data_IF_165312166324
#
_entry.id   IF_165312166324
#
_cell.length_a   1.000
_cell.length_b   1.000
_cell.length_c   1.000
_cell.angle_alpha   90.00
_cell.angle_beta   90.00
_cell.angle_gamma   90.00
#
_symmetry.space_group_name_H-M   'P 1'
#
loop_
_entity.id
_entity.type
_entity.pdbx_description
1 polymer ?
#
# COMPACT_ATOMS: atom_id res chain seq x y z
N UNK A 1 -4.26 -26.17 -77.34
CA UNK A 1 -4.47 -27.12 -76.22
C UNK A 1 -3.33 -26.37 -74.85
N UNK A 2 -3.73 -26.52 -73.93
CA UNK A 2 -3.13 -25.25 -72.83
C UNK A 2 -2.30 -26.32 -71.76
N UNK A 3 -0.86 -25.99 -71.65
CA UNK A 3 -0.01 -26.46 -70.84
C UNK A 3 -0.23 -26.43 -69.76
N UNK A 4 -0.73 -26.74 -68.87
CA UNK A 4 -0.88 -26.88 -67.65
C UNK A 4 0.35 -26.49 -66.37
N UNK A 5 1.15 -25.58 -66.14
CA UNK A 5 2.36 -25.79 -65.03
C UNK A 5 1.98 -25.71 -63.80
N UNK A 6 2.49 -26.74 -63.27
CA UNK A 6 1.91 -26.70 -61.42
C UNK A 6 2.88 -26.07 -61.07
N UNK A 7 2.71 -25.40 -60.05
CA UNK A 7 3.91 -24.55 -58.97
C UNK A 7 3.45 -25.03 -57.78
N UNK A 8 4.52 -26.14 -56.67
CA UNK A 8 4.77 -26.03 -55.97
C UNK A 8 4.97 -25.14 -55.04
N UNK A 9 4.01 -24.53 -54.11
CA UNK A 9 4.60 -23.73 -53.51
C UNK A 9 4.94 -24.33 -51.83
N UNK A 10 5.95 -24.15 -51.22
CA UNK A 10 6.71 -24.21 -50.46
C UNK A 10 6.21 -23.53 -49.36
N UNK A 11 5.45 -24.09 -48.31
CA UNK A 11 5.24 -23.82 -46.91
C UNK A 11 6.12 -23.70 -45.96
N UNK A 12 6.97 -22.65 -46.17
CA UNK A 12 7.83 -22.28 -44.70
C UNK A 12 6.67 -22.13 -43.19
N UNK A 13 6.62 -22.94 -42.53
CA UNK A 13 5.86 -22.93 -41.37
C UNK A 13 7.25 -21.84 -40.41
N UNK A 14 6.56 -20.84 -40.07
CA UNK A 14 6.89 -19.98 -39.19
C UNK A 14 6.31 -19.71 -38.27
N UNK A 15 7.23 -20.87 -37.54
CA UNK A 15 7.07 -20.79 -35.91
C UNK A 15 6.79 -19.84 -35.56
N UNK A 16 5.77 -18.96 -35.04
CA UNK A 16 5.59 -17.26 -34.02
C UNK A 16 5.42 -17.69 -33.15
N UNK A 17 6.84 -18.18 -32.02
CA UNK A 17 6.41 -18.55 -30.15
C UNK A 17 5.90 -16.69 -30.19
N UNK A 18 4.69 -16.81 -29.54
CA UNK A 18 3.96 -15.62 -29.56
C UNK A 18 4.72 -14.90 -28.42
N UNK A 19 5.72 -13.74 -28.02
CA UNK A 19 5.47 -13.18 -26.90
C UNK A 19 4.85 -12.92 -25.91
N UNK A 20 4.92 -13.31 -24.35
CA UNK A 20 3.74 -12.61 -23.67
C UNK A 20 3.41 -11.80 -23.18
N UNK A 21 1.91 -11.48 -23.88
CA UNK A 21 1.31 -10.04 -23.77
C UNK A 21 0.61 -9.86 -22.30
N UNK A 22 1.59 -8.72 -21.67
CA UNK A 22 0.58 -9.22 -20.72
C UNK A 22 -1.24 -8.38 -20.59
N UNK A 23 -1.70 -9.21 -19.86
CA UNK A 23 -3.19 -9.26 -20.08
C UNK A 23 -3.86 -8.29 -19.27
N UNK A 24 -2.97 -7.83 -18.21
CA UNK A 24 -3.86 -6.50 -17.98
C UNK A 24 -2.24 -5.30 -17.12
N UNK A 25 -2.10 -4.32 -17.15
CA UNK A 25 -1.08 -3.24 -16.53
C UNK A 25 0.06 -4.05 -15.39
N UNK A 26 -0.66 -3.95 -14.45
CA UNK A 26 0.20 -4.76 -13.50
C UNK A 26 -0.68 -6.02 -13.03
N UNK A 27 0.15 -7.20 -12.32
CA UNK A 27 -0.24 -7.89 -11.94
C UNK A 27 0.58 -9.25 -11.86
N UNK A 28 0.14 -10.63 -11.43
CA UNK A 28 1.10 -11.83 -11.65
C UNK A 28 0.27 -13.03 -12.59
N UNK A 29 1.05 -13.78 -13.25
CA UNK A 29 0.01 -14.54 -14.56
C UNK A 29 1.01 -15.38 -14.47
N UNK A 30 0.00 -16.60 -14.72
CA UNK A 30 0.84 -18.12 -15.12
C UNK A 30 1.79 -17.75 -16.14
N UNK A 31 3.17 -18.59 -16.16
CA UNK A 31 3.95 -19.23 -17.58
C UNK A 31 2.94 -20.54 -17.79
N UNK A 32 2.42 -20.42 -19.39
CA UNK A 32 1.94 -21.27 -19.68
C UNK A 32 3.01 -22.94 -19.87
N UNK A 33 3.90 -22.78 -20.91
CA UNK A 33 4.73 -23.46 -20.59
C UNK A 33 5.72 -24.34 -19.52
N UNK A 34 5.42 -23.50 -17.99
CA UNK A 34 6.32 -24.01 -16.94
C UNK A 34 5.67 -23.36 -15.78
N UNK A 35 5.10 -24.32 -15.07
CA UNK A 35 4.96 -24.08 -13.29
C UNK A 35 5.20 -23.59 -12.28
N UNK A 36 6.70 -23.79 -13.04
CA UNK A 36 8.18 -23.14 -12.03
C UNK A 36 8.13 -21.71 -12.34
N UNK A 37 7.93 -20.76 -13.64
CA UNK A 37 7.63 -20.02 -13.93
C UNK A 37 6.49 -18.80 -13.93
N UNK A 38 6.31 -17.60 -13.73
CA UNK A 38 5.68 -16.78 -13.79
C UNK A 38 5.81 -15.14 -14.44
N UNK A 39 4.56 -14.62 -15.07
CA UNK A 39 4.99 -13.23 -15.43
C UNK A 39 4.29 -12.19 -14.57
N UNK A 40 5.34 -11.58 -13.89
CA UNK A 40 4.70 -10.21 -13.48
C UNK A 40 4.80 -8.95 -14.25
N UNK A 41 3.76 -8.74 -14.68
CA UNK A 41 3.65 -7.21 -15.47
C UNK A 41 3.78 -6.17 -14.44
N UNK A 42 3.83 -5.19 -15.13
CA UNK A 42 4.10 -3.48 -14.74
C UNK A 42 4.04 -2.94 -15.90
N UNK A 43 3.42 -1.67 -16.01
CA UNK A 43 2.94 -0.51 -17.02
C UNK A 43 3.07 -1.53 -18.48
N UNK A 44 2.39 -2.61 -18.74
CA UNK A 44 1.71 -3.70 -19.54
C UNK A 44 3.39 -4.09 -19.87
N UNK A 45 4.55 -3.95 -19.17
CA UNK A 45 6.02 -4.65 -19.37
C UNK A 45 6.09 -6.16 -18.52
N UNK A 46 6.21 -7.26 -19.45
CA UNK A 46 6.02 -8.72 -18.93
C UNK A 46 7.72 -8.82 -18.15
N UNK A 47 7.82 -9.13 -17.01
CA UNK A 47 9.04 -9.73 -16.44
C UNK A 47 8.64 -11.23 -15.83
N UNK A 48 9.62 -11.89 -17.11
CA UNK A 48 9.56 -13.27 -16.56
C UNK A 48 10.57 -14.04 -14.96
N UNK A 49 9.49 -14.42 -14.29
CA UNK A 49 10.67 -14.90 -13.26
C UNK A 49 10.33 -16.15 -12.69
N UNK A 50 11.24 -17.17 -12.42
CA UNK A 50 10.94 -18.14 -11.31
C UNK A 50 10.64 -18.28 -10.17
N UNK A 51 9.89 -19.25 -9.86
CA UNK A 51 9.77 -18.95 -8.33
C UNK A 51 11.08 -19.88 -7.95
N UNK A 52 10.69 -20.00 -6.06
CA UNK A 52 11.86 -19.80 -5.80
C UNK A 52 12.39 -21.61 -5.56
N UNK A 53 13.30 -22.31 -5.45
CA UNK A 53 13.67 -23.60 -5.40
C UNK A 53 12.45 -24.44 -4.88
N UNK A 54 11.86 -25.10 -5.32
CA UNK A 54 11.04 -26.34 -4.62
C UNK A 54 9.66 -25.64 -4.57
N UNK A 55 9.52 -24.56 -5.45
CA UNK A 55 7.87 -23.57 -5.58
C UNK A 55 7.54 -23.76 -6.76
N UNK A 56 6.02 -24.25 -6.87
CA UNK A 56 5.35 -24.05 -8.47
C UNK A 56 4.30 -22.51 -8.18
N UNK A 57 4.11 -22.19 -9.01
CA UNK A 57 3.54 -20.87 -9.27
C UNK A 57 1.62 -21.42 -9.07
N UNK A 58 0.96 -20.65 -8.71
CA UNK A 58 -0.11 -21.16 -8.34
C UNK A 58 -0.63 -19.41 -8.91
N UNK A 59 -1.60 -19.94 -9.94
CA UNK A 59 -2.42 -18.27 -10.38
C UNK A 59 -3.33 -17.94 -9.57
N UNK A 60 -4.46 -18.96 -8.67
CA UNK A 60 -5.53 -18.45 -7.70
C UNK A 60 -4.78 -17.81 -6.38
N UNK A 61 -3.80 -18.22 -6.19
CA UNK A 61 -3.23 -17.54 -4.73
C UNK A 61 -1.86 -16.34 -5.32
N UNK A 62 -1.81 -15.93 -6.54
CA UNK A 62 -0.60 -15.50 -6.98
C UNK A 62 0.43 -15.37 -6.74
N UNK A 63 1.02 -16.93 -6.10
CA UNK A 63 2.73 -17.14 -5.77
C UNK A 63 2.89 -18.41 -5.78
N UNK A 64 3.85 -18.36 -5.38
CA UNK A 64 4.95 -19.86 -5.41
C UNK A 64 4.40 -20.66 -4.12
N UNK A 65 4.02 -21.68 -4.25
CA UNK A 65 3.36 -23.13 -3.39
C UNK A 65 4.09 -24.08 -3.28
N UNK A 66 4.39 -25.11 -2.28
CA UNK A 66 4.86 -26.25 -2.43
C UNK A 66 3.53 -27.03 -3.03
N UNK A 67 4.02 -27.69 -3.93
CA UNK A 67 2.94 -29.15 -4.66
C UNK A 67 2.36 -29.88 -3.56
N UNK A 68 3.10 -30.15 -2.51
CA UNK A 68 2.44 -31.29 -1.56
C UNK A 68 1.58 -30.74 -0.59
N UNK A 69 0.77 -29.87 -0.66
CA UNK A 69 -0.37 -30.05 0.43
C UNK A 69 -1.18 -30.81 0.05
N UNK A 70 -1.99 -31.71 0.91
CA UNK A 70 -2.81 -32.74 -0.08
C UNK A 70 -4.19 -32.03 -0.16
N UNK A 71 -4.72 -32.34 -1.57
CA UNK A 71 -6.18 -32.14 -1.36
C UNK A 71 -6.90 -32.17 -0.51
N UNK A 72 -7.50 -32.05 0.18
CA UNK A 72 -8.80 -32.00 0.71
C UNK A 72 -9.92 -32.06 0.05
N UNK A 73 -10.64 -32.81 0.31
CA UNK A 73 -11.80 -33.71 -0.34
C UNK A 73 -12.76 -32.33 -1.06
N UNK A 74 -12.56 -32.67 -2.02
CA UNK A 74 -13.30 -32.00 -3.34
C UNK A 74 -14.83 -31.89 -2.87
N UNK A 75 -15.10 -31.09 -1.65
CA UNK A 75 -16.73 -30.86 -1.80
C UNK A 75 -17.63 -30.38 -3.17
N UNK A 76 -18.69 -30.87 -3.52
CA UNK A 76 -19.12 -30.21 -4.52
C UNK A 76 -19.18 -29.04 -5.09
N UNK A 77 -18.30 -28.62 -6.18
CA UNK A 77 -17.58 -27.21 -6.75
C UNK A 77 -19.49 -26.19 -6.68
N UNK A 78 -19.24 -25.71 -5.41
CA UNK A 78 -19.92 -24.62 -5.37
C UNK A 78 -19.43 -23.09 -6.40
N UNK A 79 -20.49 -22.90 -6.98
CA UNK A 79 -20.18 -22.44 -8.19
C UNK A 79 -19.24 -20.85 -7.56
N UNK A 80 -17.51 -20.60 -8.17
CA UNK A 80 -17.12 -18.94 -7.44
C UNK A 80 -18.23 -18.22 -7.55
N UNK A 81 -18.76 -17.70 -6.78
CA UNK A 81 -19.48 -16.66 -6.27
C UNK A 81 -18.27 -16.12 -6.01
N UNK A 82 -17.97 -15.41 -7.24
CA UNK A 82 -17.12 -13.74 -7.03
C UNK A 82 -18.02 -12.76 -6.68
N UNK A 83 -17.85 -11.59 -6.02
CA UNK A 83 -18.54 -10.52 -5.97
C UNK A 83 -18.66 -10.00 -6.78
N UNK A 84 -19.13 -9.70 -8.01
CA UNK A 84 -19.47 -9.51 -8.83
C UNK A 84 -20.87 -11.15 -9.53
N UNK A 85 -20.73 -11.73 -9.08
CA UNK A 85 -21.66 -13.07 -9.44
C UNK A 85 -23.43 -12.27 -9.05
N UNK A 86 -23.53 -11.84 -8.17
CA UNK A 86 -24.61 -11.26 -7.80
C UNK A 86 -25.57 -9.89 -8.57
N UNK A 87 -24.74 -9.35 -9.07
CA UNK A 87 -24.84 -8.07 -9.91
C UNK A 87 -23.44 -7.13 -9.97
N UNK A 88 -23.64 -6.11 -10.37
CA UNK A 88 -22.46 -4.98 -10.27
C UNK A 88 -23.11 -4.30 -9.10
N UNK A 89 -22.19 -4.50 -7.95
CA UNK A 89 -22.38 -3.81 -6.98
C UNK A 89 -21.39 -2.29 -6.86
N UNK A 90 -20.46 -2.12 -7.57
CA UNK A 90 -19.89 -0.45 -8.51
C UNK A 90 -21.49 -0.12 -8.44
N UNK A 91 -21.07 1.26 -7.76
CA UNK A 91 -21.70 2.94 -7.68
C UNK A 91 -21.82 3.65 -8.98
N UNK A 92 -22.71 4.43 -9.47
CA UNK A 92 -21.71 5.67 -10.56
C UNK A 92 -21.63 5.24 -11.69
N UNK A 93 -21.74 3.92 -12.15
CA UNK A 93 -21.41 3.65 -13.64
C UNK A 93 -19.99 2.66 -13.69
N UNK A 94 -19.34 2.65 -12.46
CA UNK A 94 -18.50 1.57 -11.96
C UNK A 94 -18.73 0.43 -12.62
N UNK A 95 -17.51 -0.21 -13.10
CA UNK A 95 -17.71 -2.16 -13.88
C UNK A 95 -17.51 -2.50 -12.61
N UNK A 96 -17.93 -3.82 -12.17
CA UNK A 96 -17.36 -4.57 -10.96
C UNK A 96 -16.40 -5.70 -11.93
N UNK A 97 -15.39 -5.48 -11.60
CA UNK A 97 -14.08 -7.16 -11.87
C UNK A 97 -13.82 -7.92 -10.16
N UNK A 98 -13.80 -8.91 -10.82
CA UNK A 98 -13.76 -10.31 -10.44
C UNK A 98 -12.43 -10.50 -9.43
N UNK A 99 -12.71 -10.22 -8.10
CA UNK A 99 -11.21 -10.18 -7.20
C UNK A 99 -10.49 -11.11 -6.05
N UNK A 100 -10.93 -12.43 -6.78
CA UNK A 100 -11.32 -14.09 -5.91
C UNK A 100 -12.06 -14.00 -5.77
N UNK A 101 -12.65 -15.01 -4.40
CA UNK A 101 -13.20 -16.00 -4.04
C UNK A 101 -14.43 -14.48 -2.84
N UNK A 102 -15.12 -14.64 -3.49
CA UNK A 102 -16.17 -13.69 -2.23
C UNK A 102 -15.70 -12.12 -2.51
N UNK A 103 -14.80 -11.49 -3.45
CA UNK A 103 -14.26 -10.91 -3.03
C UNK A 103 -13.80 -9.84 -5.06
N UNK A 104 -14.18 -8.28 -4.98
CA UNK A 104 -14.47 -7.56 -5.95
C UNK A 104 -13.59 -6.31 -6.18
N UNK A 105 -12.91 -5.82 -7.27
CA UNK A 105 -12.74 -4.67 -7.34
C UNK A 105 -13.72 -4.13 -8.44
N UNK A 106 -13.99 -2.24 -8.08
CA UNK A 106 -14.94 -1.66 -8.74
C UNK A 106 -13.66 -0.36 -9.70
N UNK A 107 -14.21 -0.63 -11.06
CA UNK A 107 -13.38 -0.09 -12.20
C UNK A 107 -14.29 1.49 -12.07
N UNK A 108 -13.48 2.57 -11.69
CA UNK A 108 -14.63 3.78 -11.38
C UNK A 108 -14.52 4.51 -12.84
N UNK A 109 -15.58 4.89 -13.35
CA UNK A 109 -16.11 6.21 -14.29
C UNK A 109 -15.06 7.48 -13.87
N UNK A 110 -15.06 8.39 -14.94
CA UNK A 110 -14.54 9.36 -14.50
C UNK A 110 -15.11 10.47 -13.77
N UNK A 111 -14.50 10.99 -12.97
CA UNK A 111 -15.03 11.54 -11.51
C UNK A 111 -15.59 10.84 -10.25
N UNK A 112 -15.30 9.24 -10.12
CA UNK A 112 -15.63 8.33 -9.05
C UNK A 112 -14.37 7.85 -8.53
N UNK A 113 -14.36 7.63 -7.30
CA UNK A 113 -13.51 6.98 -6.58
C UNK A 113 -14.19 6.05 -5.24
N UNK A 114 -13.25 5.48 -4.37
CA UNK A 114 -13.51 4.47 -3.50
C UNK A 114 -13.41 2.82 -4.15
N UNK A 115 -13.85 2.14 -3.01
CA UNK A 115 -14.01 0.46 -3.32
C UNK A 115 -14.78 0.03 -4.44
N UNK A 116 -16.26 0.84 -4.70
CA UNK A 116 -17.43 1.08 -5.23
C UNK A 116 -17.46 1.78 -5.84
N UNK A 117 -16.41 2.90 -6.23
CA UNK A 117 -16.99 4.18 -7.17
C UNK A 117 -18.17 4.53 -6.39
N UNK A 118 -18.34 4.64 -5.37
CA UNK A 118 -19.55 5.23 -4.39
C UNK A 118 -19.25 7.24 -4.04
N UNK A 119 -17.82 7.69 -4.20
CA UNK A 119 -18.01 8.97 -3.93
C UNK A 119 -17.29 9.55 -5.61
N UNK A 120 -18.25 11.01 -5.05
CA UNK A 120 -18.15 11.66 -6.48
C UNK A 120 -16.55 12.39 -6.21
N UNK A 121 -16.00 12.81 -7.49
CA UNK A 121 -14.77 13.59 -7.49
C UNK A 121 -15.51 15.19 -7.95
N UNK A 122 -16.68 15.25 -7.75
CA UNK A 122 -16.33 16.70 -7.53
C UNK A 122 -15.37 17.29 -6.57
N UNK A 123 -14.93 18.94 -6.37
CA UNK A 123 -13.50 19.34 -5.65
C UNK A 123 -13.29 18.74 -4.23
N UNK A 124 -12.33 17.83 -3.73
CA UNK A 124 -12.19 17.61 -2.97
C UNK A 124 -12.58 18.59 -1.78
N UNK A 125 -13.91 18.99 -0.89
CA UNK A 125 -13.80 19.84 -0.47
C UNK A 125 -12.71 19.00 1.68
N UNK A 126 -12.11 19.78 1.04
CA UNK A 126 -10.80 19.72 2.26
C UNK A 126 -11.02 21.05 2.99
N UNK A 127 -12.01 21.69 2.95
CA UNK A 127 -11.96 22.72 3.64
C UNK A 127 -11.43 23.19 5.31
N UNK A 128 -11.71 21.76 5.86
CA UNK A 128 -11.16 21.41 7.34
C UNK A 128 -9.88 21.82 7.39
N UNK A 129 -8.99 21.04 6.50
CA UNK A 129 -7.52 21.18 5.96
C UNK A 129 -6.96 22.26 6.03
N UNK A 130 -7.68 23.13 4.89
CA UNK A 130 -7.51 24.78 4.19
C UNK A 130 -7.56 25.08 5.55
N UNK A 131 -8.53 25.11 6.81
CA UNK A 131 -8.69 25.94 8.12
C UNK A 131 -7.96 25.35 8.77
N UNK A 132 -7.28 24.36 8.75
CA UNK A 132 -5.97 24.03 9.94
C UNK A 132 -5.01 24.73 9.44
N UNK A 133 -4.52 24.96 8.17
CA UNK A 133 -3.24 25.44 7.30
C UNK A 133 -3.50 26.81 7.54
N UNK A 134 -4.75 27.79 7.65
CA UNK A 134 -4.56 28.80 7.45
C UNK A 134 -5.07 29.90 9.26
N UNK A 135 -5.57 28.64 9.90
CA UNK A 135 -5.35 28.95 11.35
C UNK A 135 -4.15 29.39 11.94
N UNK A 136 -3.57 30.22 12.40
CA UNK A 136 -2.47 30.72 13.13
C UNK A 136 -2.36 30.25 14.04
N UNK A 137 -2.27 28.68 14.31
CA UNK A 137 -2.61 27.95 15.39
C UNK A 137 -1.15 26.74 15.51
N UNK A 138 -0.85 27.45 16.82
CA UNK A 138 0.41 26.36 17.35
C UNK A 138 0.19 25.07 17.11
N UNK A 139 -0.44 24.77 16.51
CA UNK A 139 -1.37 23.32 16.54
C UNK A 139 -1.41 22.08 14.90
N UNK A 140 -0.77 23.00 14.01
CA UNK A 140 -0.07 22.73 12.74
C UNK A 140 1.34 22.20 12.92
N UNK A 141 1.18 20.56 12.20
CA UNK A 141 1.86 20.19 12.43
C UNK A 141 3.34 20.20 11.19
N UNK A 142 4.39 20.17 11.25
CA UNK A 142 5.68 20.45 9.88
C UNK A 142 6.22 19.94 9.91
N UNK A 143 6.37 18.11 10.70
CA UNK A 143 7.11 17.00 10.46
C UNK A 143 7.43 16.64 9.03
N UNK A 144 5.97 16.65 8.43
CA UNK A 144 5.58 16.47 6.87
C UNK A 144 6.50 16.62 6.15
N UNK A 145 6.70 18.22 6.49
CA UNK A 145 7.29 18.93 5.27
C UNK A 145 8.61 19.37 5.45
N UNK A 146 9.22 19.18 6.49
CA UNK A 146 10.67 18.90 8.08
C UNK A 146 11.37 17.81 6.72
N UNK A 147 10.66 16.48 6.80
CA UNK A 147 11.33 15.47 6.58
C UNK A 147 11.39 15.36 5.13
N UNK A 148 10.21 15.47 4.74
CA UNK A 148 10.59 15.66 2.84
C UNK A 148 11.34 16.46 2.50
N UNK A 149 11.46 17.71 3.19
CA UNK A 149 12.45 18.03 2.56
C UNK A 149 13.69 18.18 2.42
N UNK A 150 14.18 17.67 3.68
CA UNK A 150 15.79 17.70 4.04
C UNK A 150 16.01 16.02 3.65
N UNK A 151 15.15 15.58 2.74
CA UNK A 151 15.64 13.90 2.34
C UNK A 151 15.09 13.80 1.38
N UNK A 152 16.62 13.50 0.39
CA UNK A 152 16.16 13.39 -1.38
C UNK A 152 15.65 11.31 -1.94
N UNK A 153 14.15 11.37 -1.10
CA UNK A 153 14.19 9.88 -1.39
C UNK A 153 13.13 9.74 -2.89
N UNK A 154 13.37 9.25 -3.47
CA UNK A 154 12.82 8.68 -4.99
C UNK A 154 11.61 7.40 -4.98
N UNK A 155 10.85 7.21 -5.54
CA UNK A 155 9.70 5.91 -5.79
C UNK A 155 9.36 5.79 -4.37
N UNK A 156 8.90 6.33 -3.96
CA UNK A 156 8.05 6.41 -2.43
C UNK A 156 6.68 5.90 -2.79
N UNK A 157 6.58 5.18 -1.58
CA UNK A 157 5.25 4.84 -1.42
C UNK A 157 4.76 5.66 -0.31
N UNK A 158 3.88 6.46 -0.35
CA UNK A 158 3.40 7.22 0.88
C UNK A 158 2.23 6.25 1.82
N UNK A 159 2.16 6.06 2.88
CA UNK A 159 1.42 5.29 3.34
C UNK A 159 1.14 6.25 4.84
N UNK A 160 -0.21 6.43 4.76
CA UNK A 160 -0.62 8.12 5.62
C UNK A 160 -2.26 7.36 6.83
N UNK A 161 -1.72 7.25 7.95
CA UNK A 161 -2.75 7.51 9.03
C UNK A 161 -3.65 9.17 8.80
N UNK A 162 -4.77 9.16 8.35
CA UNK A 162 -5.91 10.21 8.30
C UNK A 162 -6.74 9.81 9.48
N UNK A 163 -6.67 9.07 10.37
CA UNK A 163 -7.48 8.85 11.52
C UNK A 163 -8.26 10.60 12.12
N UNK A 164 -8.63 10.75 12.91
CA UNK A 164 -9.28 12.01 13.55
C UNK A 164 -8.27 12.36 14.54
N UNK A 165 -7.50 11.76 15.34
CA UNK A 165 -6.36 12.98 15.59
C UNK A 165 -5.07 13.46 15.03
N UNK A 166 -4.68 12.37 13.51
CA UNK A 166 -3.58 12.97 12.42
C UNK A 166 -4.33 14.25 11.81
N UNK A 167 -5.62 14.80 12.00
CA UNK A 167 -5.40 15.84 11.23
C UNK A 167 -4.85 16.85 10.82
N UNK A 168 -4.10 17.84 12.11
CA UNK A 168 -2.87 18.13 11.91
C UNK A 168 -1.91 17.77 10.85
N UNK A 169 -1.59 16.83 10.90
CA UNK A 169 -0.48 16.12 10.12
C UNK A 169 -1.04 15.71 8.86
N UNK A 170 -2.29 15.80 8.56
CA UNK A 170 -3.15 15.07 7.10
C UNK A 170 -2.72 16.75 6.77
N UNK A 171 -3.49 17.82 7.32
CA UNK A 171 -3.19 19.07 6.79
C UNK A 171 -1.77 19.00 6.47
N UNK A 172 -0.86 18.78 7.23
CA UNK A 172 0.53 18.94 6.60
C UNK A 172 1.21 18.25 5.20
N UNK A 173 0.14 17.07 5.23
CA UNK A 173 0.52 16.12 3.83
C UNK A 173 -0.58 16.85 2.96
N UNK A 174 -1.25 17.15 2.87
CA UNK A 174 -2.67 18.09 1.95
C UNK A 174 -1.41 19.35 1.44
N UNK A 175 -0.75 20.33 2.26
CA UNK A 175 -0.15 21.27 2.36
C UNK A 175 1.15 20.92 1.65
N UNK A 176 2.21 20.13 1.53
CA UNK A 176 3.03 19.18 1.05
C UNK A 176 2.47 18.95 -0.56
N UNK A 177 1.54 18.05 -0.62
CA UNK A 177 0.73 17.96 -1.70
C UNK A 177 0.28 19.12 -3.07
N UNK A 178 0.33 19.75 -2.28
CA UNK A 178 -0.09 21.08 -3.31
C UNK A 178 0.90 21.71 -3.42
N UNK A 179 1.74 22.32 -2.12
CA UNK A 179 2.84 23.37 -3.03
C UNK A 179 4.20 22.81 -3.77
N UNK A 180 4.49 21.24 -3.22
CA UNK A 180 5.73 20.81 -3.33
C UNK A 180 5.57 20.04 -4.89
N UNK A 181 4.72 20.51 -5.79
CA UNK A 181 4.68 19.48 -7.12
C UNK A 181 5.84 18.76 -7.57
N UNK A 182 6.88 19.47 -7.46
CA UNK A 182 7.90 18.55 -8.28
C UNK A 182 8.61 17.66 -7.66
N UNK A 183 8.52 18.03 -6.32
CA UNK A 183 8.89 16.37 -5.34
C UNK A 183 8.14 15.37 -5.05
N UNK A 184 6.93 15.96 -5.12
CA UNK A 184 5.79 15.08 -5.23
C UNK A 184 5.76 13.98 -6.31
N UNK A 185 6.31 14.10 -7.42
CA UNK A 185 6.72 13.61 -8.36
C UNK A 185 7.66 12.28 -8.53
N UNK A 186 8.40 12.62 -6.76
CA UNK A 186 9.04 11.21 -6.32
C UNK A 186 8.11 10.49 -5.66
N UNK A 187 6.94 10.62 -5.64
CA UNK A 187 5.58 9.68 -4.80
C UNK A 187 5.19 9.38 -5.69
N UNK A 188 4.93 7.67 -6.33
CA UNK A 188 4.39 6.99 -6.81
C UNK A 188 2.81 6.50 -6.76
N UNK A 189 2.97 6.15 -5.46
CA UNK A 189 1.91 5.64 -5.43
C UNK A 189 1.19 6.06 -3.55
N UNK A 190 0.03 6.76 -2.95
CA UNK A 190 -0.27 6.82 -1.41
C UNK A 190 -1.15 5.87 -0.85
N UNK A 191 -1.14 5.19 -0.17
CA UNK A 191 -2.37 4.48 0.98
C UNK A 191 -2.36 5.45 1.80
N UNK A 192 -4.03 5.90 2.18
CA UNK A 192 -4.36 6.23 3.70
C UNK A 192 -5.34 5.41 4.25
N UNK A 193 -5.19 5.11 5.38
CA UNK A 193 -5.77 4.43 6.47
C UNK A 193 -6.55 5.11 7.69
N UNK A 194 -7.69 4.81 7.98
CA UNK A 194 -8.78 5.26 8.94
C UNK A 194 -8.96 4.41 10.14
N UNK A 195 -8.44 2.88 10.27
CA UNK A 195 -8.80 1.78 11.24
C UNK A 195 -10.22 1.03 10.80
N UNK A 196 -10.88 1.38 9.36
CA UNK A 196 -11.84 0.28 9.32
C UNK A 196 -13.06 0.91 9.44
N UNK A 197 -12.95 2.33 8.60
CA UNK A 197 -14.57 2.72 8.08
C UNK A 197 -15.15 3.02 9.17
N UNK A 198 -14.82 3.74 10.63
CA UNK A 198 -15.88 3.47 11.74
C UNK A 198 -16.79 2.12 11.73
N UNK A 199 -15.92 1.54 11.48
CA UNK A 199 -16.61 -0.20 12.56
C UNK A 199 -15.81 -0.02 13.82
N UNK A 200 -17.25 -1.01 14.88
CA UNK A 200 -17.01 -1.03 15.96
C UNK A 200 -16.05 -1.70 16.33
N UNK A 201 -15.08 -1.70 17.60
CA UNK A 201 -13.94 -2.42 17.87
C UNK A 201 -13.97 -3.88 17.88
N UNK A 202 -14.95 -4.65 17.53
CA UNK A 202 -15.27 -5.77 17.95
C UNK A 202 -14.97 -6.24 16.61
N UNK A 203 -15.35 -5.76 16.10
CA UNK A 203 -15.23 -5.77 14.16
C UNK A 203 -13.82 -5.85 13.37
N UNK A 204 -13.01 -4.82 13.85
CA UNK A 204 -11.51 -4.45 13.90
C UNK A 204 -10.58 -6.36 14.14
N UNK A 205 -10.58 -6.87 12.90
CA UNK A 205 -9.79 -8.02 13.00
C UNK A 205 -8.54 -8.09 12.08
N UNK A 206 -7.80 -8.09 12.90
CA UNK A 206 -6.30 -8.41 12.47
C UNK A 206 -5.85 -8.49 10.88
N UNK A 207 -5.41 -8.14 10.25
CA UNK A 207 -5.34 -7.94 8.59
C UNK A 207 -6.38 -8.14 7.84
N UNK A 208 -7.50 -7.67 8.27
CA UNK A 208 -8.65 -7.07 7.41
C UNK A 208 -9.94 -6.57 8.77
N UNK A 209 -8.90 -5.56 8.92
CA UNK A 209 -9.34 -4.44 9.83
C UNK A 209 -10.31 -3.49 8.60
N UNK A 210 -9.66 -3.16 7.73
CA UNK A 210 -10.30 -2.37 6.04
C UNK A 210 -9.74 -0.76 6.37
N UNK A 211 -10.78 -0.08 5.99
CA UNK A 211 -10.94 1.30 5.79
C UNK A 211 -9.08 1.83 5.29
N UNK A 212 -8.68 0.69 4.49
CA UNK A 212 -7.91 1.14 3.46
C UNK A 212 -7.86 2.00 1.88
N UNK A 213 -7.54 2.99 1.78
CA UNK A 213 -8.09 3.73 0.43
C UNK A 213 -6.40 4.35 -0.15
N UNK A 214 -6.70 3.55 -1.75
CA UNK A 214 -5.16 3.99 -1.96
C UNK A 214 -5.36 4.54 -3.72
N UNK A 215 -4.28 5.38 -4.56
CA UNK A 215 -4.28 6.00 -5.20
C UNK A 215 -2.76 6.16 -6.01
N UNK A 216 -3.05 5.95 -7.21
CA UNK A 216 -1.38 6.30 -7.76
C UNK A 216 -1.27 7.52 -7.90
N UNK A 217 -0.06 8.56 -7.51
CA UNK A 217 0.09 9.63 -7.07
C UNK A 217 0.19 10.83 -8.72
N UNK A 218 -0.71 10.16 -10.08
CA UNK A 218 -0.06 10.41 -11.45
C UNK A 218 -1.24 12.06 -11.50
N UNK A 219 -2.50 11.90 -10.35
CA UNK A 219 -3.38 12.84 -10.56
C UNK A 219 -3.80 13.06 -8.82
N UNK A 220 -3.35 14.47 -8.76
CA UNK A 220 -3.63 15.37 -7.53
C UNK A 220 -4.82 15.37 -7.10
N UNK A 221 -5.74 15.71 -7.63
CA UNK A 221 -6.97 15.71 -7.55
C UNK A 221 -7.59 14.37 -7.04
N UNK A 222 -7.34 13.15 -7.93
CA UNK A 222 -7.71 12.07 -7.97
C UNK A 222 -6.98 11.41 -5.88
N UNK A 223 -6.16 11.61 -5.86
CA UNK A 223 -5.45 11.42 -4.40
C UNK A 223 -5.89 12.34 -3.35
N UNK A 224 -6.66 13.67 -3.79
CA UNK A 224 -6.84 14.44 -2.76
C UNK A 224 -8.20 13.82 -2.50
N UNK A 225 -9.29 13.72 -3.44
CA UNK A 225 -10.22 12.94 -3.00
C UNK A 225 -10.69 11.80 -2.51
N UNK A 226 -9.62 10.96 -2.78
CA UNK A 226 -8.96 9.83 -2.27
C UNK A 226 -8.44 9.33 -0.77
N UNK A 227 -7.74 10.62 -0.18
CA UNK A 227 -7.50 11.23 1.23
C UNK A 227 -8.92 11.59 1.69
N UNK A 228 -9.35 12.53 1.37
CA UNK A 228 -10.88 13.07 1.74
C UNK A 228 -11.58 11.78 2.19
N UNK A 229 -12.21 10.93 1.01
CA UNK A 229 -12.98 9.62 1.32
C UNK A 229 -12.42 8.82 2.63
N UNK A 230 -11.05 8.69 2.51
CA UNK A 230 -10.54 7.97 3.96
C UNK A 230 -11.18 8.96 4.84
N UNK A 231 -10.84 9.91 5.13
CA UNK A 231 -11.03 11.13 6.42
C UNK A 231 -12.37 11.03 6.77
N UNK A 232 -13.44 11.22 5.79
CA UNK A 232 -14.78 10.80 5.88
C UNK A 232 -15.85 9.36 6.10
N UNK A 233 -15.01 8.29 5.92
CA UNK A 233 -15.39 6.88 6.71
C UNK A 233 -15.22 6.54 7.93
N UNK A 234 -13.92 7.48 8.40
CA UNK A 234 -13.35 6.93 9.55
C UNK A 234 -12.71 7.84 9.99
N UNK A 235 -12.70 7.84 12.07
CA UNK A 235 -12.10 8.83 12.35
C UNK A 235 -11.08 7.95 13.73
N UNK A 236 -10.63 6.88 13.29
CA UNK A 236 -10.28 5.78 14.05
C UNK A 236 -11.03 4.90 15.04
N UNK A 237 -11.84 5.69 15.82
CA UNK A 237 -12.62 5.31 17.02
C UNK A 237 -11.92 4.85 17.89
N UNK A 238 -11.25 3.89 17.97
CA UNK A 238 -10.70 3.41 19.48
C UNK A 238 -8.66 3.87 19.54
N UNK A 239 -7.83 3.65 20.45
CA UNK A 239 -6.77 4.42 20.12
C UNK A 239 -5.79 3.19 19.15
N UNK A 240 -6.01 2.16 18.93
CA UNK A 240 -5.05 1.27 18.25
C UNK A 240 -5.56 1.02 16.53
N UNK A 241 -5.09 1.50 15.89
CA UNK A 241 -4.54 1.88 14.45
C UNK A 241 -4.31 0.53 14.16
N UNK A 242 -4.58 0.44 12.39
CA UNK A 242 -4.08 -0.79 11.31
C UNK A 242 -2.96 -0.71 10.35
N UNK A 243 -2.01 -0.01 11.12
CA UNK A 243 -0.87 0.28 10.64
C UNK A 243 -0.10 -0.68 9.28
N UNK A 244 -0.29 -1.82 9.32
CA UNK A 244 0.76 -2.83 8.69
C UNK A 244 0.19 -3.55 8.15
N UNK A 245 -0.93 -3.98 7.82
CA UNK A 245 -1.89 -4.46 6.68
C UNK A 245 -2.37 -2.86 5.65
N UNK A 246 -2.35 -1.84 6.27
CA UNK A 246 -2.00 -0.25 5.02
C UNK A 246 -0.66 -0.38 4.52
N UNK A 247 0.44 -0.85 5.46
CA UNK A 247 1.76 -1.10 4.77
C UNK A 247 2.05 -2.23 3.60
N UNK A 248 1.63 -3.44 4.04
CA UNK A 248 1.15 -4.59 3.17
C UNK A 248 0.74 -4.16 1.94
N UNK A 249 -0.44 -3.74 2.30
CA UNK A 249 -1.48 -3.43 0.50
C UNK A 249 -0.40 -2.27 -0.29
N UNK A 250 0.32 -0.93 0.50
CA UNK A 250 0.61 -0.46 -0.32
C UNK A 250 2.25 -1.16 -1.09
N UNK A 251 2.59 -1.52 -0.54
CA UNK A 251 4.01 -2.86 -0.83
C UNK A 251 3.47 -3.49 -2.28
N UNK A 252 2.30 -3.99 -1.95
CA UNK A 252 1.71 -4.80 -3.20
C UNK A 252 1.11 -3.87 -4.55
N UNK A 253 0.56 -3.09 -4.29
CA UNK A 253 0.26 -2.03 -5.15
C UNK A 253 1.37 -0.96 -5.36
N UNK A 254 2.59 -0.87 -4.54
CA UNK A 254 3.91 -0.39 -5.75
C UNK A 254 4.93 -1.41 -5.51
N UNK A 255 5.26 -2.25 -5.74
CA UNK A 255 5.93 -3.22 -5.92
C UNK A 255 7.39 -2.49 -6.36
N UNK A 256 7.62 -2.10 -7.45
CA UNK A 256 8.67 -1.08 -7.54
C UNK A 256 9.00 0.11 -7.12
N UNK A 257 8.26 0.45 -5.59
CA UNK A 257 8.44 1.78 -4.45
C UNK A 257 9.55 0.94 -3.81
N UNK A 258 10.84 1.93 -3.79
CA UNK A 258 11.99 1.35 -2.96
C UNK A 258 11.78 2.27 -1.56
N UNK A 259 11.34 3.40 -1.37
CA UNK A 259 11.28 4.21 -0.13
C UNK A 259 9.65 4.08 0.41
N UNK A 260 9.43 3.21 1.21
CA UNK A 260 8.08 3.43 1.94
C UNK A 260 7.80 4.24 3.27
N UNK A 261 7.20 5.39 3.28
CA UNK A 261 7.23 6.59 3.96
C UNK A 261 5.71 5.94 4.39
N UNK A 262 5.84 5.83 6.30
CA UNK A 262 4.73 5.38 6.88
C UNK A 262 4.81 6.71 7.87
N UNK A 263 3.51 7.65 7.65
CA UNK A 263 3.33 8.93 8.39
C UNK A 263 2.15 8.17 9.47
N UNK A 264 2.58 8.27 10.84
CA UNK A 264 1.80 7.30 11.64
C UNK A 264 1.31 8.30 12.84
N UNK A 265 0.78 8.01 13.75
CA UNK A 265 0.43 8.86 14.89
C UNK A 265 1.41 8.25 15.73
N UNK A 266 2.08 9.04 16.35
CA UNK A 266 2.73 9.13 17.89
C UNK A 266 1.69 8.63 19.08
N UNK A 267 0.84 8.99 19.38
CA UNK A 267 -0.08 8.58 20.57
C UNK A 267 -0.46 7.06 19.89
N UNK A 268 -0.69 6.67 19.11
CA UNK A 268 -1.25 5.19 18.82
C UNK A 268 -0.25 3.96 18.12
N UNK A 269 -0.63 2.84 19.19
CA UNK A 269 0.26 1.35 19.02
C UNK A 269 -0.48 1.13 17.89
N UNK A 270 0.39 0.42 16.59
CA UNK A 270 -0.52 -0.54 15.63
C UNK A 270 -1.32 -1.75 16.41
N UNK A 271 -2.37 -1.90 15.75
CA UNK A 271 -2.86 -3.41 16.78
C UNK A 271 -2.03 -4.43 15.82
N UNK A 272 -1.90 -4.62 14.99
CA UNK A 272 -1.64 -5.27 13.76
C UNK A 272 0.09 -5.73 13.63
N UNK A 273 1.03 -5.20 15.06
CA UNK A 273 2.21 -5.43 14.89
C UNK A 273 2.43 -6.51 15.11
N UNK A 274 1.71 -8.25 14.75
CA UNK A 274 1.77 -9.31 14.69
C UNK A 274 2.44 -9.40 13.38
N UNK A 275 1.68 -8.45 12.35
CA UNK A 275 1.99 -8.81 10.74
C UNK A 275 2.97 -8.17 9.91
N UNK A 276 3.72 -7.34 11.45
CA UNK A 276 5.05 -6.96 10.63
C UNK A 276 6.14 -7.68 10.31
N UNK A 277 6.40 -8.90 10.28
CA UNK A 277 7.39 -9.76 10.21
C UNK A 277 6.92 -10.10 8.76
N UNK A 278 5.83 -9.87 8.07
CA UNK A 278 5.32 -9.63 6.55
C UNK A 278 6.41 -8.63 5.99
N UNK A 279 6.45 -7.56 6.60
CA UNK A 279 7.02 -6.37 5.37
C UNK A 279 8.50 -6.89 5.10
N UNK A 280 9.06 -6.57 4.33
CA UNK A 280 10.43 -7.31 3.52
C UNK A 280 10.63 -6.23 2.96
N UNK A 281 10.16 -4.93 3.58
CA UNK A 281 11.02 -3.34 2.98
C UNK A 281 11.25 -2.61 3.81
N UNK A 282 12.35 -1.69 3.63
CA UNK A 282 12.48 -0.87 4.91
C UNK A 282 11.67 -0.04 4.71
N UNK A 283 10.89 0.53 6.29
CA UNK A 283 9.60 1.66 6.43
C UNK A 283 10.58 2.42 7.03
N UNK A 284 10.54 3.62 6.42
CA UNK A 284 10.49 4.97 7.36
C UNK A 284 9.33 5.49 7.53
N UNK A 285 9.81 5.68 9.12
CA UNK A 285 8.62 6.31 9.89
C UNK A 285 8.66 7.47 10.37
N UNK A 286 7.50 8.16 10.06
CA UNK A 286 7.53 9.74 10.11
C UNK A 286 6.25 9.51 11.17
N UNK A 287 6.79 9.92 11.88
CA UNK A 287 5.76 10.47 13.43
C UNK A 287 5.45 11.82 13.71
N UNK A 288 4.19 11.61 14.14
CA UNK A 288 3.57 12.93 13.74
C UNK A 288 2.57 13.37 15.23
N UNK A 289 3.14 14.27 15.64
CA UNK A 289 2.45 14.61 17.30
C UNK A 289 3.52 14.08 18.38
N UNK A 290 4.85 14.35 18.33
CA UNK A 290 6.21 13.75 18.91
C UNK A 290 6.04 14.85 19.62
N UNK A 291 5.66 14.64 21.18
CA UNK A 291 5.70 15.44 22.48
C UNK A 291 7.18 15.02 22.99
N UNK A 292 7.36 16.57 23.99
CA UNK A 292 8.37 16.53 24.91
C UNK A 292 8.88 14.72 25.48
N UNK A 293 7.77 13.78 25.43
CA UNK A 293 8.37 12.43 25.98
C UNK A 293 8.65 11.64 24.66
N UNK A 294 9.05 11.91 23.63
CA UNK A 294 9.69 10.89 22.95
C UNK A 294 8.88 10.14 21.87
N UNK A 295 9.45 9.47 21.28
CA UNK A 295 8.49 8.20 20.25
C UNK A 295 7.98 7.37 20.73
N UNK A 296 6.78 6.93 20.21
CA UNK A 296 6.61 5.43 20.80
C UNK A 296 7.56 4.36 20.12
N UNK A 297 7.83 3.62 21.36
CA UNK A 297 8.63 2.63 21.10
C UNK A 297 7.97 1.44 19.83
N UNK A 298 7.00 0.96 19.87
CA UNK A 298 6.43 0.78 18.30
C UNK A 298 6.63 1.13 17.26
N UNK A 299 6.60 1.83 17.23
CA UNK A 299 6.73 3.18 15.40
C UNK A 299 8.23 2.81 15.34
N UNK A 300 9.36 2.94 16.52
CA UNK A 300 10.73 2.96 16.36
C UNK A 300 11.01 1.33 15.94
N UNK A 301 10.02 0.39 16.62
CA UNK A 301 10.36 -1.01 16.33
C UNK A 301 10.30 -1.55 14.92
N UNK A 302 8.67 -0.49 14.26
CA UNK A 302 8.83 -0.90 12.92
C UNK A 302 10.04 -0.55 12.32
N UNK A 303 10.55 0.66 12.23
CA UNK A 303 11.20 1.28 11.54
C UNK A 303 12.98 -0.02 11.83
N UNK A 304 12.98 -0.22 13.21
CA UNK A 304 14.16 -0.90 13.52
C UNK A 304 13.76 -2.45 12.32
N UNK A 305 13.13 -3.28 12.66
CA UNK A 305 12.69 -4.41 12.44
C UNK A 305 12.55 -4.88 10.78
N UNK A 306 12.21 -3.50 10.17
CA UNK A 306 12.50 -3.58 8.79
C UNK A 306 13.67 -2.74 8.37
N UNK A 307 14.69 -2.68 9.12
CA UNK A 307 15.90 -2.10 8.58
C UNK A 307 15.16 -0.58 7.75
N UNK A 308 15.13 -0.11 8.09
CA UNK A 308 14.41 1.28 8.14
C UNK A 308 15.03 2.35 9.09
N UNK A 309 14.11 3.21 9.28
CA UNK A 309 14.40 4.64 9.68
C UNK A 309 13.48 5.43 10.51
N UNK A 310 13.68 6.17 11.63
CA UNK A 310 12.35 6.72 12.37
C UNK A 310 13.32 8.40 11.99
N UNK A 311 12.15 8.88 11.48
CA UNK A 311 12.10 10.46 11.42
C UNK A 311 11.08 11.48 12.45
N UNK A 312 11.71 12.38 12.73
CA UNK A 312 10.70 13.32 13.97
C UNK A 312 11.19 14.70 13.23
N UNK A 313 10.87 15.93 13.78
CA UNK A 313 10.64 17.05 13.32
C UNK A 313 11.93 17.96 12.80
N UNK A 314 12.87 16.99 13.53
CA UNK A 314 13.96 17.98 13.79
C UNK A 314 15.16 16.99 13.91
N UNK A 315 15.17 15.39 13.92
CA UNK A 315 15.69 14.68 14.25
C UNK A 315 15.65 13.15 13.30
N UNK A 316 16.35 12.58 12.23
CA UNK A 316 16.25 11.20 11.31
C UNK A 316 17.14 10.77 11.92
N UNK A 317 16.79 9.28 12.70
CA UNK A 317 17.11 8.38 13.37
C UNK A 317 17.33 6.88 12.46
N UNK A 318 18.87 6.92 12.01
CA UNK A 318 18.96 5.90 11.12
C UNK A 318 19.80 4.57 11.53
N UNK A 319 20.19 3.56 10.84
CA UNK A 319 20.90 2.52 11.08
C UNK A 319 20.82 1.97 12.65
N UNK A 320 19.10 2.08 12.76
CA UNK A 320 18.74 1.36 14.10
C UNK A 320 19.30 0.00 14.60
N UNK A 321 19.21 -0.93 13.56
CA UNK A 321 19.81 -2.27 13.60
C UNK A 321 21.02 -2.48 13.88
N UNK A 322 22.07 -1.53 13.87
CA UNK A 322 23.60 -1.28 13.87
C UNK A 322 23.58 -0.77 15.43
N UNK A 323 22.41 -0.49 16.24
CA UNK A 323 22.89 -0.76 17.80
C UNK A 323 22.69 -1.73 18.50
N UNK A 324 23.84 -2.10 19.19
CA UNK A 324 24.15 -3.15 20.11
C UNK A 324 23.04 -3.44 20.86
N UNK A 325 22.50 -4.74 21.26
CA UNK A 325 21.77 -5.29 22.49
C UNK A 325 22.45 -4.59 24.12
N UNK A 326 21.84 -3.90 24.66
CA UNK A 326 21.98 -3.66 25.72
C UNK A 326 22.53 -1.88 25.70
N UNK A 327 22.78 -1.36 24.53
CA UNK A 327 23.16 0.01 24.24
C UNK A 327 22.09 0.98 24.11
N UNK A 328 22.20 2.17 24.89
CA UNK A 328 20.85 3.17 24.57
C UNK A 328 20.95 4.19 23.27
N UNK A 329 19.83 4.70 23.09
CA UNK A 329 19.96 5.78 22.07
C UNK A 329 18.76 6.95 22.77
N UNK A 330 18.80 8.58 22.63
CA UNK A 330 18.01 9.44 23.07
C UNK A 330 17.35 9.82 22.03
N UNK A 331 16.09 9.71 21.75
CA UNK A 331 15.29 10.56 21.07
C UNK A 331 14.70 11.42 21.61
N UNK A 332 14.31 12.80 21.22
CA UNK A 332 13.84 14.13 21.92
C UNK A 332 14.87 14.24 23.39
N UNK A 333 13.52 13.48 24.57
CA UNK A 333 14.28 13.52 25.98
C UNK A 333 13.96 12.49 26.47
N UNK A 334 13.86 11.21 25.59
CA UNK A 334 13.04 9.75 26.10
C UNK A 334 14.91 8.96 25.72
N UNK A 335 14.66 8.21 26.39
CA UNK A 335 16.20 7.29 26.45
C UNK A 335 15.38 5.98 25.93
N UNK A 336 16.22 5.11 25.26
CA UNK A 336 15.46 3.94 25.13
C UNK A 336 16.81 2.65 24.68
N UNK A 337 16.51 1.74 25.22
CA UNK A 337 17.40 0.38 25.39
C UNK A 337 17.16 -0.39 24.35
N UNK A 338 18.02 -0.46 23.24
CA UNK A 338 18.16 -1.98 22.78
C UNK A 338 17.77 -3.46 23.19
N UNK A 339 16.56 -4.08 23.01
CA UNK A 339 16.72 -5.54 23.58
C UNK A 339 16.97 -6.23 22.78
N UNK A 340 16.63 -7.52 22.56
CA UNK A 340 16.32 -8.80 21.42
C UNK A 340 15.46 -8.57 20.73
N UNK A 341 14.17 -7.79 21.80
CA UNK A 341 12.53 -7.95 21.18
C UNK A 341 12.41 -6.51 20.34
N UNK A 342 13.43 -5.70 20.39
CA UNK A 342 13.37 -4.29 20.07
C UNK A 342 13.98 -3.07 21.54
N UNK A 343 13.53 -1.76 20.79
CA UNK A 343 13.43 -0.63 21.74
C UNK A 343 12.55 -0.84 22.69
N UNK A 344 13.01 -0.70 24.29
CA UNK A 344 11.74 -0.31 25.05
C UNK A 344 12.59 0.90 25.67
N UNK A 345 11.75 1.79 26.43
CA UNK A 345 12.11 3.27 27.20
C UNK A 345 12.45 2.78 28.36
N UNK A 346 13.41 3.44 29.12
CA UNK A 346 14.37 3.08 30.36
C UNK A 346 14.45 4.19 31.33
#
# INVERSE_FOLDING_TARGET
MLLSSLFITFIVAISTDAAFVCPRPNGFFSDASSSKMFYHCFNSIPYHKPCPSGLSWSQVRERCVFMSSPIEPVEPVEEITNGCSKGNPCQNGGSCEPSGKDDLFCLCTENYYGSRCEHVGEGADLSILESIISGNNNNYEHVVENVLSRNNWTDILAVVDVTGSMQPCAAAVYKWMKLSQDKTKNIRYYVFFNDGDDKSNLAKKIGSTGGIYDMAANNLNKVLATMQSAMKNGNGGDIPENDIEAILHGIEMCPTCTNIIHIADNRATPRDLVLLSQVKKPVKVLTCQVDVAGVNPQLLNIADKTSGSLHTLDEDVVNLSAIPVGEKITIGRRTYRRTSSGFVVV
#
